data_IF_031461934053
#
_entry.id   IF_031461934053
#
_cell.length_a   1.000
_cell.length_b   1.000
_cell.length_c   1.000
_cell.angle_alpha   90.00
_cell.angle_beta   90.00
_cell.angle_gamma   90.00
#
_symmetry.space_group_name_H-M   'P 1'
#
loop_
_entity.id
_entity.type
_entity.pdbx_description
1 polymer ?
#
# COMPACT_ATOMS: atom_id res chain seq x y z
N UNK A 1 18.66 -17.09 -4.61
CA UNK A 1 16.84 -17.31 -4.19
C UNK A 1 16.23 -15.89 -4.50
N UNK A 2 15.75 -16.04 -5.31
CA UNK A 2 14.41 -14.40 -5.72
C UNK A 2 13.97 -14.23 -4.70
N UNK A 3 13.30 -13.15 -4.39
CA UNK A 3 12.53 -12.72 -2.99
C UNK A 3 11.48 -13.09 -3.97
N UNK A 4 10.17 -13.72 -3.29
CA UNK A 4 9.03 -13.74 -3.74
C UNK A 4 8.15 -12.40 -3.96
N UNK A 5 7.73 -12.05 -4.74
CA UNK A 5 6.79 -10.73 -5.31
C UNK A 5 5.58 -10.52 -3.83
N UNK A 6 5.77 -9.15 -2.99
CA UNK A 6 4.90 -8.89 -2.24
C UNK A 6 4.48 -7.61 -2.88
N UNK A 7 3.00 -7.77 -3.26
CA UNK A 7 2.80 -6.44 -3.44
C UNK A 7 2.11 -5.23 -2.07
N UNK A 8 2.62 -4.53 -2.34
CA UNK A 8 2.44 -3.42 -1.05
C UNK A 8 1.55 -2.50 -1.52
N UNK A 9 0.41 -2.20 -0.82
CA UNK A 9 -0.91 -1.05 -1.19
C UNK A 9 -1.01 -0.08 -0.04
N UNK A 10 -0.87 1.03 -0.52
CA UNK A 10 -0.84 2.22 0.15
C UNK A 10 -2.46 2.83 0.36
N UNK A 11 -2.95 2.46 1.25
CA UNK A 11 -4.61 3.06 1.91
C UNK A 11 -4.79 3.81 2.65
N UNK A 12 -6.18 3.72 2.63
CA UNK A 12 -6.85 4.86 4.78
C UNK A 12 -7.58 5.99 3.68
N UNK A 13 -7.52 6.18 2.54
CA UNK A 13 -8.16 7.47 1.82
C UNK A 13 -9.03 7.14 1.06
N UNK A 14 -10.11 6.62 1.25
CA UNK A 14 -10.75 6.27 2.74
C UNK A 14 -10.21 4.78 2.70
N UNK A 15 -10.88 4.22 4.27
CA UNK A 15 -10.23 2.95 4.89
C UNK A 15 -11.79 2.13 3.82
N UNK A 16 -12.80 2.47 3.70
CA UNK A 16 -13.62 1.34 3.28
C UNK A 16 -13.08 0.98 1.19
N UNK A 17 -12.78 2.08 0.87
CA UNK A 17 -12.06 1.90 -0.52
C UNK A 17 -10.93 0.77 -0.69
N UNK A 18 -9.95 1.15 0.75
CA UNK A 18 -9.24 0.16 0.62
C UNK A 18 -9.28 -1.05 1.03
N UNK A 19 -10.61 -1.88 1.46
CA UNK A 19 -11.03 -3.31 1.28
C UNK A 19 -11.71 -3.72 0.41
N UNK A 20 -12.57 -2.36 -0.38
CA UNK A 20 -13.11 -2.50 -1.59
C UNK A 20 -11.85 -3.01 -2.74
N UNK A 21 -10.40 -2.63 -2.55
CA UNK A 21 -9.56 -2.72 -3.98
C UNK A 21 -8.77 -4.16 -3.25
N UNK A 22 -8.84 -4.81 -2.28
CA UNK A 22 -8.60 -5.71 -1.77
C UNK A 22 -9.68 -7.04 -2.04
N UNK A 23 -10.45 -6.36 -1.77
CA UNK A 23 -11.57 -7.45 -2.15
C UNK A 23 -11.67 -7.59 -4.31
N UNK A 24 -11.40 -7.24 -4.82
CA UNK A 24 -10.92 -6.71 -5.98
C UNK A 24 -9.74 -7.31 -6.74
N UNK A 25 -9.39 -7.16 -5.77
CA UNK A 25 -7.59 -8.18 -6.29
C UNK A 25 -7.66 -9.43 -6.15
N UNK A 26 -8.88 -9.63 -4.71
CA UNK A 26 -8.45 -11.39 -4.75
C UNK A 26 -9.86 -11.92 -6.05
N UNK A 27 -10.80 -11.51 -6.07
CA UNK A 27 -11.51 -11.48 -7.32
C UNK A 27 -11.08 -11.14 -8.62
N UNK A 28 -10.23 -10.44 -9.31
CA UNK A 28 -9.44 -10.30 -10.55
C UNK A 28 -8.19 -11.81 -10.59
N UNK A 29 -7.92 -11.76 -9.24
CA UNK A 29 -6.95 -12.92 -9.77
C UNK A 29 -7.01 -14.34 -9.82
N UNK A 30 -6.31 -15.08 -11.18
CA UNK A 30 -7.33 -16.65 -11.14
C UNK A 30 -6.50 -17.42 -10.94
N UNK A 31 -6.79 -16.99 -9.44
CA UNK A 31 -6.34 -18.67 -8.37
C UNK A 31 -7.63 -19.65 -8.62
N UNK A 32 -6.76 -20.80 -8.28
CA UNK A 32 -7.57 -22.19 -7.95
C UNK A 32 -7.38 -22.37 -6.59
N UNK A 33 -6.86 -21.69 -5.82
CA UNK A 33 -6.96 -22.07 -3.97
C UNK A 33 -5.88 -20.92 -3.86
N UNK A 34 -5.92 -20.81 -2.30
CA UNK A 34 -5.44 -19.53 -1.57
C UNK A 34 -4.13 -19.34 -1.81
N UNK A 35 -2.95 -20.41 -1.88
CA UNK A 35 -1.58 -20.05 -1.47
C UNK A 35 -1.38 -19.40 -3.02
N UNK A 36 -2.39 -19.61 -4.95
CA UNK A 36 -2.30 -18.90 -5.53
C UNK A 36 -2.59 -17.31 -5.88
N UNK A 37 -3.01 -16.60 -4.19
CA UNK A 37 -3.71 -15.67 -4.37
C UNK A 37 -2.02 -14.65 -4.60
N UNK A 38 -2.21 -13.66 -4.76
CA UNK A 38 -0.80 -12.23 -4.61
C UNK A 38 -0.80 -12.01 -3.41
N UNK A 39 0.54 -12.46 -2.78
CA UNK A 39 1.39 -11.78 -1.18
C UNK A 39 1.37 -10.39 -1.43
N UNK A 40 0.47 -9.97 -0.16
CA UNK A 40 0.45 -8.34 -0.12
C UNK A 40 0.48 -7.79 0.99
N UNK A 41 0.90 -6.69 1.47
CA UNK A 41 0.82 -6.03 2.53
C UNK A 41 -0.07 -4.94 2.48
N UNK A 42 -1.06 -4.28 3.16
CA UNK A 42 -1.87 -2.92 2.89
C UNK A 42 -1.34 -2.18 4.23
N UNK A 43 -1.41 -1.21 4.02
CA UNK A 43 -0.90 -0.01 5.20
C UNK A 43 -2.58 1.57 4.87
N UNK A 44 -3.43 0.36 5.74
CA UNK A 44 -4.84 1.18 5.98
C UNK A 44 -4.48 2.26 7.07
N UNK A 45 -4.48 3.20 6.88
CA UNK A 45 -4.23 4.25 8.17
C UNK A 45 -4.88 5.16 7.71
N UNK A 46 -6.43 5.93 7.97
CA UNK A 46 -7.26 6.76 8.04
C UNK A 46 -6.31 7.95 8.13
N UNK A 47 -5.88 8.35 9.26
CA UNK A 47 -5.24 9.46 10.18
C UNK A 47 -4.69 9.94 8.90
N UNK A 48 -4.04 9.57 7.85
CA UNK A 48 -3.41 10.59 6.61
C UNK A 48 -4.22 11.85 6.98
N UNK A 49 -3.58 13.11 6.32
CA UNK A 49 -4.29 14.06 6.30
C UNK A 49 -5.40 14.00 5.27
N UNK A 50 -6.36 15.04 5.30
CA UNK A 50 -7.13 15.18 4.38
C UNK A 50 -6.75 15.90 3.16
N UNK A 51 -6.64 15.19 2.08
CA UNK A 51 -6.07 15.89 0.57
C UNK A 51 -6.43 16.72 0.36
N UNK A 52 -8.30 17.01 0.64
CA UNK A 52 -8.86 18.03 0.37
C UNK A 52 -8.64 19.44 0.72
N UNK A 53 -8.62 18.96 1.94
CA UNK A 53 -8.22 20.56 2.80
C UNK A 53 -6.96 20.69 2.68
N UNK A 54 -5.85 19.92 1.84
CA UNK A 54 -4.56 20.22 1.97
C UNK A 54 -4.51 20.98 0.58
N UNK A 55 -4.97 20.85 -0.60
CA UNK A 55 -5.39 21.42 -1.66
C UNK A 55 -6.03 22.58 -1.78
N UNK A 56 -6.41 22.87 -0.92
CA UNK A 56 -7.26 24.14 -0.52
C UNK A 56 -6.54 24.90 0.42
N UNK A 57 -5.76 24.41 0.87
CA UNK A 57 -4.78 25.38 1.88
C UNK A 57 -5.19 25.62 3.09
N UNK A 58 -6.32 24.57 3.35
CA UNK A 58 -7.00 24.54 4.63
C UNK A 58 -6.81 23.84 5.89
N UNK A 59 -5.86 22.93 5.53
CA UNK A 59 -4.94 21.55 6.14
C UNK A 59 -4.19 21.27 6.22
N UNK A 60 -3.17 20.50 7.23
CA UNK A 60 -1.69 19.76 6.86
C UNK A 60 -1.42 19.09 5.56
N UNK A 61 -0.43 19.35 4.70
CA UNK A 61 -0.16 17.97 3.61
C UNK A 61 -0.41 16.97 4.09
N UNK A 62 -0.46 15.63 3.42
CA UNK A 62 -0.26 14.33 3.81
C UNK A 62 0.92 13.87 3.29
N UNK A 63 1.52 14.80 2.27
CA UNK A 63 2.89 14.38 1.72
C UNK A 63 3.56 13.16 2.94
N UNK A 64 4.01 14.14 4.03
CA UNK A 64 4.86 13.16 5.28
C UNK A 64 4.48 11.73 5.74
N UNK A 65 3.16 11.61 5.62
CA UNK A 65 2.03 10.47 6.27
C UNK A 65 2.60 9.24 4.84
N UNK A 66 1.80 9.84 3.91
CA UNK A 66 2.13 9.31 2.53
C UNK A 66 4.02 8.41 2.12
N UNK A 67 4.84 9.32 2.50
CA UNK A 67 6.09 8.98 2.50
C UNK A 67 6.54 7.76 3.70
N UNK A 68 6.28 8.44 4.90
CA UNK A 68 6.38 7.44 5.98
C UNK A 68 5.36 6.02 5.44
N UNK A 69 4.37 5.48 5.15
CA UNK A 69 3.59 4.43 4.56
C UNK A 69 4.45 4.27 3.66
N UNK A 70 4.90 4.55 2.84
CA UNK A 70 5.75 3.84 1.99
C UNK A 70 6.83 3.00 1.90
N UNK A 71 7.51 3.93 3.08
CA UNK A 71 8.57 3.22 3.49
C UNK A 71 8.08 2.33 4.67
N UNK A 72 7.34 2.23 5.44
CA UNK A 72 6.68 0.85 5.96
C UNK A 72 6.24 -0.17 5.10
N UNK A 73 6.15 -0.14 3.93
CA UNK A 73 5.87 -0.92 2.98
C UNK A 73 7.12 -1.67 2.51
N UNK A 74 7.91 -0.69 1.80
CA UNK A 74 9.74 -0.86 1.40
C UNK A 74 9.91 -1.98 2.39
N UNK A 75 9.88 -1.34 3.84
CA UNK A 75 10.57 -2.50 4.57
C UNK A 75 10.14 -3.90 4.53
N UNK A 76 8.56 -4.22 4.73
CA UNK A 76 7.90 -5.12 4.99
C UNK A 76 8.06 -6.10 3.89
N UNK A 77 8.38 -5.25 2.36
CA UNK A 77 8.75 -6.09 0.87
C UNK A 77 10.14 -6.49 0.89
N UNK A 78 10.55 -5.94 2.33
CA UNK A 78 12.41 -5.63 2.41
C UNK A 78 13.14 -5.59 1.08
N UNK A 79 14.06 -4.65 1.66
CA UNK A 79 14.73 -4.08 0.64
C UNK A 79 15.19 -4.70 -0.60
N UNK A 80 15.20 -4.07 -2.03
CA UNK A 80 15.55 -4.37 -3.41
C UNK A 80 16.78 -4.39 -3.12
N UNK A 81 17.67 -5.50 -3.67
CA UNK A 81 19.05 -5.79 -3.37
C UNK A 81 20.06 -4.90 -4.36
N UNK A 82 20.22 -3.65 -3.87
CA UNK A 82 21.18 -2.54 -4.88
C UNK A 82 22.31 -3.80 -4.84
N UNK A 83 22.93 -3.71 -6.18
CA UNK A 83 23.79 -3.78 -6.72
C UNK A 83 25.07 -2.71 -5.89
N UNK A 84 25.80 -2.58 -5.48
CA UNK A 84 26.86 -1.69 -5.50
C UNK A 84 27.41 -2.01 -6.93
N UNK A 85 27.68 -0.34 -7.29
CA UNK A 85 28.35 0.36 -8.53
C UNK A 85 29.97 0.71 -7.97
#
# INVERSE_FOLDING_TARGET
>A
MTKPFLLGVLGGMGPLATLDFQRRLLDATPAQNDQQQIPSVVWNVPQIADRQKALAGSGPSPLPQLIHGIEQLNQAGGQPYRHPL
#
